data_IF_936576317694
#
_entry.id   IF_936576317694
#
_cell.length_a   1.000
_cell.length_b   1.000
_cell.length_c   1.000
_cell.angle_alpha   90.00
_cell.angle_beta   90.00
_cell.angle_gamma   90.00
#
_symmetry.space_group_name_H-M   'P 1'
#
loop_
_entity.id
_entity.type
_entity.pdbx_description
1 polymer ?
#
# COMPACT_ATOMS: atom_id res chain seq x y z
N UNK A 1 15.29 3.08 -31.05
CA UNK A 1 15.24 2.84 -29.93
C UNK A 1 14.61 3.73 -28.62
N UNK A 2 15.02 4.84 -28.39
CA UNK A 2 14.26 5.67 -27.65
C UNK A 2 12.55 5.92 -27.69
N UNK A 3 12.18 5.78 -28.89
CA UNK A 3 9.92 5.86 -28.76
C UNK A 3 9.62 4.96 -28.06
N UNK A 4 9.90 4.00 -28.51
CA UNK A 4 9.73 2.66 -28.19
C UNK A 4 9.70 2.05 -26.77
N UNK A 5 10.89 2.83 -26.32
CA UNK A 5 10.66 2.73 -24.45
C UNK A 5 9.94 3.63 -23.95
N UNK A 6 9.80 5.00 -24.74
CA UNK A 6 8.85 5.96 -24.07
C UNK A 6 7.35 5.46 -24.03
N UNK A 7 7.09 4.64 -25.14
CA UNK A 7 5.56 4.26 -25.11
C UNK A 7 5.36 3.05 -24.19
N UNK A 8 6.41 2.71 -23.66
CA UNK A 8 5.96 1.33 -22.69
C UNK A 8 6.09 2.09 -21.34
N UNK A 9 6.96 2.78 -20.89
CA UNK A 9 6.72 3.62 -19.87
C UNK A 9 5.69 4.46 -19.34
N UNK A 10 5.05 4.70 -20.69
CA UNK A 10 4.16 5.70 -20.37
C UNK A 10 2.71 4.73 -20.35
N UNK A 11 2.77 3.68 -20.92
CA UNK A 11 1.97 2.38 -20.92
C UNK A 11 1.58 1.78 -19.75
N UNK A 12 2.85 1.34 -19.05
CA UNK A 12 3.38 1.08 -17.53
C UNK A 12 2.33 1.91 -16.50
N UNK A 13 2.67 3.68 -16.80
CA UNK A 13 2.15 4.87 -15.91
C UNK A 13 0.93 4.71 -15.95
N UNK A 14 0.27 4.74 -16.88
CA UNK A 14 -1.14 4.61 -17.65
C UNK A 14 -1.83 3.50 -16.61
N UNK A 15 -1.55 2.24 -16.90
CA UNK A 15 -1.59 0.98 -16.37
C UNK A 15 -2.02 1.40 -14.42
N UNK A 16 -1.18 1.50 -14.21
CA UNK A 16 -0.51 1.88 -12.60
C UNK A 16 -1.76 3.10 -12.20
N UNK A 17 -2.13 4.16 -12.36
CA UNK A 17 -2.94 5.29 -12.90
C UNK A 17 -4.21 4.78 -12.47
N UNK A 18 -4.51 3.90 -13.86
CA UNK A 18 -6.14 3.22 -14.07
C UNK A 18 -6.51 2.25 -12.44
N UNK A 19 -5.26 1.37 -12.19
CA UNK A 19 -5.38 0.71 -10.72
C UNK A 19 -5.39 1.58 -9.44
N UNK A 20 -4.79 2.63 -9.08
CA UNK A 20 -5.14 3.33 -8.12
C UNK A 20 -6.19 4.17 -8.46
N UNK A 21 -6.89 4.68 -9.44
CA UNK A 21 -8.13 5.44 -9.58
C UNK A 21 -9.23 4.58 -9.40
N UNK A 22 -9.17 3.26 -9.64
CA UNK A 22 -10.41 2.18 -9.73
C UNK A 22 -10.44 1.59 -7.92
N UNK A 23 -8.69 1.39 -7.65
CA UNK A 23 -8.76 0.48 -6.09
C UNK A 23 -9.86 1.36 -5.23
N UNK A 24 -10.98 0.73 -4.75
CA UNK A 24 -11.77 0.92 -3.45
C UNK A 24 -10.94 0.50 -1.94
N UNK A 25 -9.90 -0.35 -2.26
CA UNK A 25 -9.16 -0.77 -0.80
C UNK A 25 -7.74 -0.33 -0.80
N UNK A 26 -6.80 -0.20 0.30
CA UNK A 26 -6.06 -0.49 0.49
C UNK A 26 -5.23 -1.36 1.40
N UNK A 27 -5.11 -2.57 1.42
CA UNK A 27 -4.44 -3.75 2.01
C UNK A 27 -3.09 -3.02 2.16
N UNK A 28 -2.77 -3.02 3.87
CA UNK A 28 -1.37 -2.88 4.56
C UNK A 28 -1.10 -3.92 5.36
N UNK A 29 -0.06 -4.55 4.75
CA UNK A 29 0.47 -5.61 5.90
C UNK A 29 1.07 -4.50 7.66
N UNK A 30 0.46 -4.35 8.39
CA UNK A 30 1.94 -4.29 9.72
C UNK A 30 3.12 -4.39 9.40
N UNK A 31 3.31 -5.36 9.57
CA UNK A 31 4.68 -5.69 9.54
C UNK A 31 5.42 -4.39 8.55
N UNK A 32 4.85 -3.54 7.53
CA UNK A 32 5.63 -2.35 7.01
C UNK A 32 6.16 -1.38 7.64
N UNK A 33 5.22 -1.05 8.96
CA UNK A 33 6.14 -0.55 9.78
C UNK A 33 6.65 -0.92 11.21
N UNK A 34 7.12 -1.85 11.00
CA UNK A 34 8.01 -2.25 11.91
C UNK A 34 9.73 -2.11 11.73
N UNK A 35 9.80 -1.31 10.77
CA UNK A 35 11.19 -1.41 9.89
C UNK A 35 11.18 0.18 9.92
N UNK A 36 11.80 1.34 11.13
CA UNK A 36 11.96 2.86 11.05
C UNK A 36 12.51 2.67 9.34
N UNK A 37 12.08 3.74 8.89
CA UNK A 37 12.23 4.83 7.35
C UNK A 37 14.07 4.94 7.59
N UNK A 38 14.76 3.80 7.01
CA UNK A 38 16.49 4.28 7.58
C UNK A 38 16.17 5.84 5.73
N UNK A 39 16.28 6.70 6.48
CA UNK A 39 17.05 7.67 5.24
C UNK A 39 16.14 9.25 5.05
N UNK A 40 16.64 10.44 4.84
CA UNK A 40 16.50 11.32 4.44
C UNK A 40 16.29 11.71 3.82
N UNK A 41 15.79 10.17 2.88
CA UNK A 41 14.73 10.80 1.52
C UNK A 41 13.53 11.16 1.89
N UNK A 42 13.78 12.43 1.20
CA UNK A 42 12.51 13.49 1.69
C UNK A 42 11.13 12.58 1.24
N UNK A 43 10.27 12.52 2.41
CA UNK A 43 8.87 12.04 2.57
C UNK A 43 8.26 12.96 1.54
N UNK A 44 7.78 12.27 1.18
CA UNK A 44 7.17 13.44 -0.14
C UNK A 44 6.03 14.57 0.56
N UNK A 45 6.33 15.45 0.03
CA UNK A 45 5.72 16.47 0.53
C UNK A 45 4.27 16.91 1.04
N UNK A 46 3.70 16.47 0.41
CA UNK A 46 1.78 16.54 0.29
C UNK A 46 1.07 16.24 1.39
N UNK A 47 1.21 14.87 1.96
CA UNK A 47 0.13 14.29 3.31
C UNK A 47 0.86 13.53 4.21
N UNK A 48 1.31 13.64 5.75
CA UNK A 48 1.01 12.67 6.16
C UNK A 48 0.21 11.80 6.84
N UNK A 49 0.76 10.65 7.33
CA UNK A 49 -0.37 9.45 6.96
C UNK A 49 -1.44 9.52 7.83
N UNK A 50 -1.61 10.65 8.82
CA UNK A 50 -3.06 11.22 9.34
C UNK A 50 -3.82 11.53 8.56
N UNK A 51 -2.96 12.84 7.41
CA UNK A 51 -4.17 13.60 6.82
C UNK A 51 -4.21 12.36 4.99
N UNK A 52 -3.90 11.96 5.02
CA UNK A 52 -4.07 10.42 4.00
C UNK A 52 -5.43 9.65 4.52
N UNK A 53 -5.00 9.07 5.73
CA UNK A 53 -6.55 8.79 6.26
C UNK A 53 -7.47 9.25 6.09
N UNK A 54 -7.63 10.64 6.35
CA UNK A 54 -9.20 11.45 6.41
C UNK A 54 -9.11 11.58 4.87
N UNK A 55 -8.12 11.25 4.26
CA UNK A 55 -8.39 11.80 2.61
C UNK A 55 -8.83 10.42 2.12
N UNK A 56 -8.38 9.08 2.35
CA UNK A 56 -9.35 8.03 1.81
C UNK A 56 -10.63 7.80 2.81
N UNK A 57 -10.52 8.66 3.72
CA UNK A 57 -12.30 8.10 3.70
C UNK A 57 -13.15 9.23 3.24
N UNK A 58 -12.59 10.51 2.74
CA UNK A 58 -13.56 11.12 2.08
C UNK A 58 -13.75 10.50 0.09
N UNK A 59 -12.60 10.15 0.10
CA UNK A 59 -12.58 9.27 -0.98
C UNK A 59 -13.12 7.98 -1.71
N UNK A 60 -13.74 7.76 -0.32
CA UNK A 60 -14.60 5.98 0.03
C UNK A 60 -14.02 4.85 -0.26
N UNK A 61 -12.70 4.79 -0.03
CA UNK A 61 -11.59 4.20 -0.05
C UNK A 61 -11.13 3.54 1.42
N UNK A 62 -11.67 2.56 1.47
CA UNK A 62 -10.87 1.44 2.73
C UNK A 62 -9.64 1.67 2.60
N UNK A 63 -8.86 1.72 4.13
CA UNK A 63 -7.50 1.10 4.33
C UNK A 63 -8.12 -0.28 5.08
N UNK A 64 -7.16 -1.06 5.06
CA UNK A 64 -7.35 -2.62 5.75
C UNK A 64 -6.00 -2.69 5.89
N UNK A 65 -5.85 -2.57 7.65
CA UNK A 65 -4.10 -3.14 8.37
C UNK A 65 -4.32 -4.64 8.90
N UNK A 66 -3.39 -4.97 8.08
CA UNK A 66 -3.37 -6.75 8.40
C UNK A 66 -2.30 -6.75 8.58
N UNK A 67 -2.28 -8.41 9.37
CA UNK A 67 -0.99 -9.05 9.61
C UNK A 67 -1.63 -9.96 11.12
N UNK A 68 -0.15 -11.35 11.25
CA UNK A 68 -0.49 -12.06 12.49
C UNK A 68 0.13 -11.26 13.37
N UNK A 69 -0.46 -10.03 14.66
CA UNK A 69 0.29 -9.32 15.76
C UNK A 69 -0.57 -8.26 15.26
N UNK A 70 -1.66 -7.70 14.11
CA UNK A 70 -2.11 -6.75 13.82
C UNK A 70 -3.00 -6.21 15.14
N UNK A 71 -3.05 -7.02 16.33
CA UNK A 71 -3.56 -6.31 17.34
C UNK A 71 -2.84 -5.61 18.86
N UNK A 72 -1.64 -6.49 18.42
CA UNK A 72 -0.65 -5.79 19.52
C UNK A 72 0.53 -4.83 18.55
N UNK A 73 0.33 -4.48 17.11
CA UNK A 73 0.50 -3.26 16.52
C UNK A 73 -0.39 -2.66 17.11
N UNK A 74 -1.48 -2.62 17.14
CA UNK A 74 -2.47 -1.65 16.83
C UNK A 74 -2.89 -0.79 18.63
N UNK A 75 -2.04 -1.76 19.86
CA UNK A 75 -2.14 -2.07 21.34
C UNK A 75 -0.66 -1.06 21.48
N UNK A 76 0.45 -1.39 20.55
CA UNK A 76 1.27 -0.39 21.35
C UNK A 76 1.81 0.56 20.72
N UNK A 77 1.05 0.49 19.38
CA UNK A 77 2.24 1.88 17.99
C UNK A 77 1.00 3.21 18.15
N UNK A 78 0.19 3.02 18.46
CA UNK A 78 -0.66 4.26 18.65
C UNK A 78 -1.13 4.32 16.82
N UNK A 79 -0.28 3.40 16.05
CA UNK A 79 -0.73 3.86 14.79
C UNK A 79 -2.14 3.02 14.00
N UNK A 80 -2.69 1.98 15.04
CA UNK A 80 -4.09 1.26 14.90
C UNK A 80 -5.04 2.14 15.26
N UNK A 81 -4.85 2.81 16.37
CA UNK A 81 -5.97 3.57 17.47
C UNK A 81 -6.19 4.77 15.78
N UNK A 82 -5.03 4.89 15.49
CA UNK A 82 -5.33 6.87 14.21
C UNK A 82 -5.97 5.93 13.04
N UNK A 83 -5.77 4.38 12.54
CA UNK A 83 -6.60 3.71 11.46
C UNK A 83 -8.06 3.63 11.91
N UNK A 84 -8.18 3.10 13.25
CA UNK A 84 -10.04 2.85 13.54
C UNK A 84 -10.58 4.23 13.85
N UNK A 85 -9.79 4.99 14.20
CA UNK A 85 -10.55 6.31 14.31
C UNK A 85 -11.00 7.36 12.93
N UNK A 86 -9.88 6.99 11.93
CA UNK A 86 -10.56 7.19 10.82
C UNK A 86 -11.58 6.51 10.10
N UNK A 87 -12.03 5.78 10.71
CA UNK A 87 -12.89 4.37 10.07
C UNK A 87 -12.21 3.43 9.28
N UNK A 88 -11.02 3.75 8.91
CA UNK A 88 -10.29 1.87 8.41
C UNK A 88 -10.67 0.83 9.19
N UNK A 89 -9.89 -0.38 8.82
CA UNK A 89 -9.97 -1.46 9.44
C UNK A 89 -8.62 -2.05 9.93
N UNK A 90 -8.53 -2.65 11.09
CA UNK A 90 -7.64 -3.63 11.72
C UNK A 90 -7.83 -4.56 11.65
N UNK A 91 -7.27 -6.07 11.05
CA UNK A 91 -7.99 -6.94 11.06
C UNK A 91 -6.87 -7.98 10.72
N UNK A 92 -7.11 -9.45 12.15
CA UNK A 92 -6.13 -10.64 11.68
C UNK A 92 -7.01 -11.79 10.61
N UNK A 93 -8.29 -11.71 10.18
CA UNK A 93 -8.51 -12.24 9.09
C UNK A 93 -7.97 -12.56 7.91
N UNK A 94 -6.93 -13.39 7.45
CA UNK A 94 -6.54 -13.35 6.15
C UNK A 94 -7.13 -13.77 4.92
N UNK A 95 -8.81 -15.04 5.23
CA UNK A 95 -10.05 -14.93 4.58
C UNK A 95 -10.56 -13.64 3.99
N UNK A 96 -10.76 -12.52 5.17
CA UNK A 96 -10.95 -11.36 4.14
C UNK A 96 -10.27 -10.93 3.92
N UNK A 97 -8.74 -10.87 3.78
CA UNK A 97 -7.58 -10.20 3.14
C UNK A 97 -7.65 -10.94 1.40
N UNK A 98 -7.50 -11.81 1.91
CA UNK A 98 -7.78 -13.05 0.48
C UNK A 98 -8.66 -12.09 -0.59
N UNK A 99 -10.01 -12.35 0.10
CA UNK A 99 -11.32 -12.75 -0.66
C UNK A 99 -11.50 -11.07 -1.14
N UNK A 100 -10.63 -9.81 -0.61
CA UNK A 100 -10.31 -8.49 -1.33
C UNK A 100 -9.19 -8.54 -2.46
N UNK A 101 -8.05 -9.03 -2.36
CA UNK A 101 -7.28 -9.06 -2.99
C UNK A 101 -7.41 -10.28 -4.52
N UNK A 102 -8.48 -10.94 -4.27
CA UNK A 102 -9.09 -11.86 -5.60
C UNK A 102 -9.97 -11.03 -6.74
N UNK A 103 -10.78 -9.85 -5.60
CA UNK A 103 -11.30 -9.33 -6.27
C UNK A 103 -10.91 -8.33 -7.15
N UNK A 104 -9.69 -8.27 -6.93
CA UNK A 104 -8.77 -7.23 -7.79
C UNK A 104 -8.95 -5.39 -7.84
N UNK A 105 -10.01 -5.37 -6.59
CA UNK A 105 -10.24 -3.66 -6.86
C UNK A 105 -9.59 -3.12 -5.63
N UNK A 106 -7.93 -3.93 -5.15
CA UNK A 106 -7.42 -3.12 -4.19
C UNK A 106 -5.78 -3.20 -4.60
N UNK A 107 -5.07 -2.14 -3.83
CA UNK A 107 -3.52 -2.61 -3.66
C UNK A 107 -3.20 -3.15 -2.53
N UNK A 108 -2.59 -3.74 -2.56
CA UNK A 108 -1.77 -4.52 -1.23
C UNK A 108 -0.17 -4.14 -1.37
N UNK A 109 0.08 -3.34 -0.22
CA UNK A 109 1.16 -2.96 0.37
C UNK A 109 1.57 -4.28 1.29
N UNK A 110 2.68 -5.15 1.01
CA UNK A 110 3.18 -6.34 1.91
C UNK A 110 4.54 -5.91 2.35
N UNK A 111 5.10 -7.39 3.62
CA UNK A 111 6.18 -6.88 3.74
C UNK A 111 6.64 -8.00 3.88
N UNK A 112 6.01 -9.05 4.07
CA UNK A 112 6.25 -10.67 4.82
C UNK A 112 6.49 -11.08 3.58
N UNK A 113 6.97 -12.73 3.90
CA UNK A 113 7.30 -13.48 3.03
C UNK A 113 5.75 -14.54 2.48
N UNK A 114 5.28 -14.37 4.13
CA UNK A 114 3.90 -14.59 3.82
C UNK A 114 2.72 -14.36 3.35
N UNK A 115 3.05 -12.39 2.36
CA UNK A 115 2.44 -12.48 1.63
C UNK A 115 2.05 -12.90 0.27
N UNK A 116 3.11 -13.30 -0.29
CA UNK A 116 3.21 -14.43 -1.35
C UNK A 116 2.14 -14.68 -2.04
N UNK A 117 1.76 -14.79 -1.30
CA UNK A 117 0.34 -15.67 -1.57
C UNK A 117 -0.78 -15.54 -2.36
N UNK A 118 -1.13 -13.96 -2.05
CA UNK A 118 -2.03 -12.95 -1.98
C UNK A 118 -0.99 -11.99 -3.51
N UNK A 119 0.12 -11.69 -3.76
CA UNK A 119 0.15 -11.29 -4.90
C UNK A 119 0.48 -12.08 -5.88
N UNK A 120 0.83 -13.47 -6.44
CA UNK A 120 0.28 -14.13 -6.54
C UNK A 120 -1.15 -14.42 -7.08
N UNK A 121 -2.04 -13.83 -5.95
CA UNK A 121 -3.26 -13.39 -6.87
C UNK A 121 -3.78 -13.03 -7.94
N UNK A 122 -2.92 -11.89 -8.41
CA UNK A 122 -2.58 -11.15 -9.60
C UNK A 122 -3.44 -9.42 -8.98
N UNK A 123 -3.50 -9.34 -7.85
CA UNK A 123 -3.75 -7.93 -6.97
C UNK A 123 -2.29 -6.89 -7.52
N UNK A 124 -2.71 -5.78 -7.31
CA UNK A 124 -1.40 -5.19 -7.69
C UNK A 124 -0.37 -4.67 -6.32
N UNK A 125 0.51 -5.50 -6.38
CA UNK A 125 1.31 -5.56 -4.92
C UNK A 125 2.43 -4.54 -4.76
N UNK A 126 2.82 -3.92 -3.73
CA UNK A 126 3.80 -2.80 -3.78
C UNK A 126 4.14 -3.81 -2.04
N UNK A 127 5.92 -3.44 -2.45
CA UNK A 127 6.66 -3.86 -1.09
C UNK A 127 7.91 -2.64 -1.07
N UNK A 128 7.93 -2.57 0.67
CA UNK A 128 8.92 -1.34 0.58
C UNK A 128 10.55 -2.02 0.26
N UNK A 129 11.55 -1.40 0.26
CA UNK A 129 12.93 -1.73 -0.36
C UNK A 129 13.52 -2.55 0.81
N UNK A 130 13.22 -2.79 1.73
CA UNK A 130 13.93 -3.96 3.18
C UNK A 130 13.35 -4.99 2.85
N UNK A 131 11.98 -5.18 1.99
CA UNK A 131 11.22 -6.37 2.09
C UNK A 131 11.81 -7.58 1.30
N UNK A 132 11.84 -8.80 2.00
CA UNK A 132 12.73 -9.74 1.59
C UNK A 132 12.52 -10.15 -0.13
N UNK A 133 14.17 -10.67 -0.76
CA UNK A 133 14.14 -10.67 -1.91
C UNK A 133 13.12 -11.35 -2.61
N UNK A 134 12.61 -12.22 -2.41
CA UNK A 134 11.53 -12.93 -2.44
C UNK A 134 10.41 -12.79 -2.86
N UNK A 135 9.77 -11.49 -2.10
CA UNK A 135 8.54 -10.93 -1.81
C UNK A 135 9.21 -9.58 -3.03
N UNK A 136 10.18 -8.61 -3.09
CA UNK A 136 10.63 -7.85 -3.89
C UNK A 136 9.97 -8.63 -5.56
N UNK A 137 11.10 -9.66 -5.71
CA UNK A 137 11.16 -10.58 -7.39
C UNK A 137 9.70 -10.65 -7.60
N UNK A 138 8.28 -10.75 -6.54
CA UNK A 138 7.35 -10.95 -7.26
C UNK A 138 6.00 -9.66 -7.56
N UNK A 139 6.37 -8.94 -6.78
CA UNK A 139 6.28 -7.78 -6.57
C UNK A 139 5.86 -6.93 -8.01
N UNK A 140 5.15 -5.92 -7.92
CA UNK A 140 4.49 -5.05 -9.35
C UNK A 140 4.93 -3.92 -9.27
N UNK A 141 5.50 -3.43 -7.76
CA UNK A 141 5.86 -2.34 -7.46
C UNK A 141 7.03 -2.46 -6.08
N UNK A 142 8.52 -2.06 -6.01
CA UNK A 142 9.45 -1.57 -5.12
C UNK A 142 9.40 -0.31 -4.73
N UNK A 143 9.07 -0.07 -3.84
CA UNK A 143 8.80 1.13 -2.96
C UNK A 143 10.81 1.69 -2.89
N UNK A 144 11.43 2.88 -2.56
CA UNK A 144 12.98 3.06 -2.44
C UNK A 144 12.80 3.25 -0.97
N UNK A 145 11.51 3.40 -0.41
CA UNK A 145 11.08 3.93 1.35
C UNK A 145 10.94 2.86 1.82
N UNK A 146 11.03 2.89 3.73
CA UNK A 146 10.68 1.60 4.58
C UNK A 146 9.47 2.45 5.67
N UNK A 147 8.73 1.60 6.19
CA UNK A 147 8.10 2.19 7.29
C UNK A 147 6.69 3.02 6.70
N UNK A 148 6.58 4.07 7.63
CA UNK A 148 5.50 4.54 7.49
C UNK A 148 5.75 5.78 6.14
N UNK A 149 6.98 5.64 5.22
CA UNK A 149 6.91 6.83 4.50
C UNK A 149 7.19 6.25 3.25
N UNK A 150 6.79 4.63 2.89
CA UNK A 150 6.56 3.99 1.78
C UNK A 150 4.68 3.97 1.71
N UNK A 151 4.27 3.87 2.86
CA UNK A 151 2.40 4.14 2.98
C UNK A 151 2.14 5.55 2.41
N UNK A 152 2.88 6.70 2.74
CA UNK A 152 3.13 8.09 2.79
C UNK A 152 2.83 8.53 0.91
N UNK A 153 3.74 7.24 0.48
CA UNK A 153 4.06 7.56 -1.08
C UNK A 153 3.15 7.16 -1.58
N UNK A 154 2.65 5.27 -0.95
CA UNK A 154 1.94 5.29 -2.05
C UNK A 154 0.22 5.72 -1.85
N UNK A 155 -0.34 5.70 -0.74
CA UNK A 155 -1.40 6.92 -0.25
C UNK A 155 -1.15 8.36 -1.34
N UNK A 156 -0.45 9.39 -1.31
CA UNK A 156 -0.35 10.06 -2.31
C UNK A 156 -0.41 9.57 -3.92
N UNK A 157 0.29 8.59 -4.28
CA UNK A 157 0.07 7.75 -5.37
C UNK A 157 -1.29 7.78 -5.97
N UNK A 158 -2.34 7.24 -4.72
CA UNK A 158 -3.68 6.68 -4.80
C UNK A 158 -4.82 7.92 -4.83
N UNK A 159 -4.40 8.84 -4.11
CA UNK A 159 -5.39 10.24 -3.40
C UNK A 159 -5.33 11.01 -4.89
N UNK A 160 -3.99 11.25 -5.16
CA UNK A 160 -3.36 11.79 -6.53
C UNK A 160 -4.41 11.48 -8.08
N UNK A 161 -4.35 10.07 -8.08
CA UNK A 161 -5.17 9.02 -9.46
C UNK A 161 -6.01 9.85 -9.01
N UNK A 162 -7.01 9.28 -7.69
CA UNK A 162 -8.66 9.31 -7.96
C UNK A 162 -8.86 10.78 -8.04
N UNK A 163 -7.92 12.12 -7.64
CA UNK A 163 -8.35 13.31 -7.02
C UNK A 163 -8.38 13.83 -9.45
N UNK A 164 -7.01 13.39 -9.71
CA UNK A 164 -6.97 14.08 -10.94
C UNK A 164 -7.42 13.00 -11.89
N UNK A 165 -8.35 13.50 -12.34
CA UNK A 165 -9.18 13.08 -13.78
C UNK A 165 -8.66 13.97 -14.67
#
# INVERSE_FOLDING_TARGET
MRKHSKDVLTRIRTDMEKIFREATTLLVNVGVFARPSNGDLGVPENFSASELLGEFHSLGTEIVFYGSGGGHFASTSGFGDLIEKNGHRVTEDRGYVRNRAEKKDCVLLGSEVSDIDLFCSGVFSVVPISAPLDLRMVSNYVSNFDGEAVFTELGNLIVNSKRGG
#
